data_IF_574998538428
#
_entry.id   IF_574998538428
#
_cell.length_a   1.000
_cell.length_b   1.000
_cell.length_c   1.000
_cell.angle_alpha   90.00
_cell.angle_beta   90.00
_cell.angle_gamma   90.00
#
_symmetry.space_group_name_H-M   'P 1'
#
loop_
_entity.id
_entity.type
_entity.pdbx_description
1 polymer ?
#
# COMPACT_ATOMS: atom_id res chain seq x y z
N UNK A 1 -7.66 7.93 -29.21
CA UNK A 1 -7.69 7.04 -27.65
C UNK A 1 -6.53 6.59 -28.07
N UNK A 2 -4.99 6.75 -27.28
CA UNK A 2 -3.89 6.19 -27.48
C UNK A 2 -3.72 4.41 -27.14
N UNK A 3 -3.50 3.99 -28.77
CA UNK A 3 -3.53 2.41 -28.49
C UNK A 3 -2.18 2.04 -27.85
N UNK A 4 -2.44 1.50 -26.59
CA UNK A 4 -1.48 0.94 -26.02
C UNK A 4 -0.58 -0.65 -26.56
N UNK A 5 0.25 -1.13 -26.30
CA UNK A 5 0.87 -2.02 -26.55
C UNK A 5 0.55 -2.93 -25.38
N UNK A 6 0.69 -4.36 -25.70
CA UNK A 6 0.21 -5.55 -25.29
C UNK A 6 1.00 -5.25 -23.52
N UNK A 7 2.11 -5.36 -24.00
CA UNK A 7 3.33 -5.11 -22.45
C UNK A 7 2.99 -3.80 -21.77
N UNK A 8 2.68 -2.61 -22.25
CA UNK A 8 2.32 -1.15 -21.40
C UNK A 8 0.90 -1.64 -20.88
N UNK A 9 -0.01 -2.20 -21.33
CA UNK A 9 -1.07 -2.76 -20.88
C UNK A 9 -1.28 -3.12 -19.42
N UNK A 10 -0.18 -4.37 -19.39
CA UNK A 10 0.09 -5.54 -18.56
C UNK A 10 1.16 -4.10 -17.55
N UNK A 11 1.94 -3.67 -17.80
CA UNK A 11 2.58 -2.46 -16.87
C UNK A 11 1.85 -1.95 -16.18
N UNK A 12 0.86 -1.18 -16.57
CA UNK A 12 -0.32 -0.53 -16.05
C UNK A 12 -1.09 -1.26 -15.28
N UNK A 13 -1.59 -2.26 -15.74
CA UNK A 13 -2.47 -3.65 -14.35
C UNK A 13 -1.41 -3.52 -13.10
N UNK A 14 -0.30 -3.78 -13.53
CA UNK A 14 0.93 -3.94 -12.17
C UNK A 14 0.64 -2.58 -11.12
N UNK A 15 0.83 -1.83 -12.39
CA UNK A 15 0.80 -0.18 -11.57
C UNK A 15 -0.21 -0.33 -10.88
N UNK A 16 -1.57 -0.39 -11.28
CA UNK A 16 -3.00 0.09 -10.36
C UNK A 16 -3.31 -1.26 -9.23
N UNK A 17 -2.77 -2.42 -9.11
CA UNK A 17 -3.21 -3.58 -8.81
C UNK A 17 -2.54 -3.20 -7.06
N UNK A 18 -0.71 -2.71 -7.61
CA UNK A 18 -0.29 -2.36 -6.42
C UNK A 18 -0.39 -0.93 -5.79
N UNK A 19 -0.99 0.09 -6.31
CA UNK A 19 -1.54 1.04 -5.69
C UNK A 19 -3.01 0.45 -5.06
N UNK A 20 -3.87 -0.40 -5.71
CA UNK A 20 -4.64 -0.83 -4.94
C UNK A 20 -4.42 -1.52 -3.24
N UNK A 21 -3.39 -2.64 -3.41
CA UNK A 21 -3.28 -2.70 -2.14
C UNK A 21 -2.51 -2.05 -1.75
N UNK A 22 -1.54 -1.14 -1.78
CA UNK A 22 -0.69 -0.04 -0.81
C UNK A 22 -1.88 0.69 0.27
N UNK A 23 -2.83 1.16 -0.62
CA UNK A 23 -4.16 2.21 -0.14
C UNK A 23 -5.24 0.98 0.72
N UNK A 24 -5.50 -0.16 0.71
CA UNK A 24 -5.66 -1.45 1.27
C UNK A 24 -5.37 -1.83 2.23
N UNK A 25 -3.81 -1.86 2.60
CA UNK A 25 -3.00 -2.13 3.17
C UNK A 25 -2.91 -0.89 4.45
N UNK A 26 -2.76 0.28 4.06
CA UNK A 26 -3.00 1.65 4.81
C UNK A 26 -4.21 1.63 4.99
N UNK A 27 -5.26 1.34 4.87
CA UNK A 27 -6.81 1.17 5.37
C UNK A 27 -6.87 0.56 6.77
N UNK A 28 -6.45 -1.06 6.55
CA UNK A 28 -6.32 -1.83 8.36
C UNK A 28 -5.55 -1.00 8.94
N UNK A 29 -4.25 -0.53 8.64
CA UNK A 29 -3.59 -0.07 9.45
C UNK A 29 -3.83 1.58 10.30
N UNK A 30 -4.54 2.68 9.66
CA UNK A 30 -5.51 3.35 10.07
C UNK A 30 -6.51 3.09 11.02
N UNK A 31 -7.56 2.01 10.85
CA UNK A 31 -8.17 1.67 11.74
C UNK A 31 -7.51 0.95 12.66
N UNK A 32 -6.52 -0.04 12.77
CA UNK A 32 -5.91 0.06 13.86
C UNK A 32 -5.30 0.91 14.79
N UNK A 33 -5.14 1.81 14.06
CA UNK A 33 -4.14 3.76 15.32
C UNK A 33 -5.61 4.27 15.78
N UNK A 34 -6.58 4.14 14.62
CA UNK A 34 -7.87 4.65 15.16
C UNK A 34 -8.45 4.27 16.26
N UNK A 35 -8.79 2.61 16.37
CA UNK A 35 -9.91 2.49 17.20
C UNK A 35 -9.28 1.41 18.21
N UNK A 36 -8.09 0.78 17.83
CA UNK A 36 -7.16 -0.41 18.88
C UNK A 36 -6.13 0.93 19.90
N UNK A 37 -5.33 1.70 19.06
CA UNK A 37 -4.83 2.20 19.51
C UNK A 37 -5.16 3.64 20.09
N UNK A 38 -6.24 4.29 19.96
CA UNK A 38 -7.06 5.36 19.73
C UNK A 38 -6.25 6.60 19.94
N UNK A 39 -4.99 6.50 18.76
CA UNK A 39 -4.16 7.55 18.78
C UNK A 39 -4.55 8.70 17.55
N UNK A 40 -4.95 9.87 17.66
CA UNK A 40 -5.30 10.75 16.87
C UNK A 40 -3.73 11.15 15.74
N UNK A 41 -2.85 11.17 16.64
CA UNK A 41 -1.52 11.29 15.90
C UNK A 41 -1.24 10.32 15.20
N UNK A 42 -1.41 8.78 15.36
CA UNK A 42 -1.11 7.86 14.42
C UNK A 42 -1.92 8.11 13.68
N UNK A 43 -3.07 7.94 13.71
CA UNK A 43 -4.04 7.93 12.64
C UNK A 43 -4.13 9.25 11.49
N UNK A 44 -3.30 10.43 12.01
CA UNK A 44 -3.30 11.61 10.70
C UNK A 44 -2.02 10.91 10.32
N UNK A 45 -1.01 10.52 10.99
CA UNK A 45 0.31 9.60 9.98
C UNK A 45 0.02 9.41 9.09
N UNK A 46 -0.94 8.02 9.19
CA UNK A 46 -1.13 6.57 8.27
C UNK A 46 -2.23 7.55 7.39
N UNK A 47 -2.92 8.60 7.36
CA UNK A 47 -3.88 9.48 7.08
C UNK A 47 -2.92 9.95 5.63
N UNK A 48 -2.32 10.56 6.21
CA UNK A 48 -1.05 11.61 5.63
C UNK A 48 -0.66 10.81 4.46
N UNK A 49 -0.24 9.48 4.92
CA UNK A 49 0.74 8.71 3.92
C UNK A 49 -0.75 8.41 2.61
N UNK A 50 -1.63 7.88 3.10
CA UNK A 50 -2.66 7.44 1.69
C UNK A 50 -3.21 8.70 1.00
N UNK A 51 -3.31 9.98 1.59
CA UNK A 51 -3.17 11.31 0.88
C UNK A 51 -2.31 11.62 0.19
N UNK A 52 -0.76 11.21 0.36
CA UNK A 52 0.67 11.64 -0.84
C UNK A 52 0.55 10.16 -1.50
N UNK A 53 -0.05 9.02 -1.66
CA UNK A 53 -0.23 8.41 -2.53
C UNK A 53 -1.57 8.37 -3.72
N UNK A 54 -2.85 8.94 -2.93
CA UNK A 54 -3.90 9.46 -4.08
C UNK A 54 -2.77 10.63 -4.85
N UNK A 55 -2.15 11.55 -3.93
CA UNK A 55 -2.04 13.14 -4.66
C UNK A 55 -0.74 12.85 -5.99
N UNK A 56 -0.14 11.33 -6.03
CA UNK A 56 0.73 10.55 -7.01
C UNK A 56 0.15 10.17 -7.72
N UNK A 57 -1.02 9.25 -7.38
CA UNK A 57 -1.64 8.83 -8.56
C UNK A 57 -2.47 9.80 -9.35
N UNK A 58 -3.10 11.10 -8.72
CA UNK A 58 -3.82 12.36 -9.87
C UNK A 58 -2.42 12.97 -10.71
N UNK A 59 -1.23 12.49 -10.86
CA UNK A 59 -0.18 12.90 -11.51
C UNK A 59 0.10 11.73 -12.54
N UNK A 60 -0.49 10.73 -12.64
CA UNK A 60 -0.42 9.44 -14.01
C UNK A 60 -0.96 9.54 -14.63
N UNK A 61 -0.83 9.35 -16.24
CA UNK A 61 -1.63 9.63 -17.24
C UNK A 61 -2.77 8.55 -17.01
N UNK A 62 -4.21 8.60 -17.94
CA UNK A 62 -5.61 8.89 -17.12
C UNK A 62 -5.93 7.64 -16.06
N UNK A 63 -6.38 8.24 -15.31
CA UNK A 63 -6.54 6.80 -14.53
C UNK A 63 -7.62 6.23 -15.08
N UNK A 64 -8.82 6.31 -16.06
CA UNK A 64 -9.63 5.92 -16.70
C UNK A 64 -8.87 4.68 -17.23
N UNK A 65 -7.68 4.98 -17.83
CA UNK A 65 -6.62 3.60 -18.44
C UNK A 65 -6.40 2.76 -17.63
N UNK A 66 -6.14 2.88 -16.04
CA UNK A 66 -5.44 2.64 -14.72
C UNK A 66 -6.39 1.01 -14.63
N UNK A 67 -7.91 2.12 -14.41
CA UNK A 67 -9.21 1.41 -14.64
C UNK A 67 -9.44 0.02 -15.34
N UNK A 68 -9.39 1.04 -16.62
CA UNK A 68 -9.85 -0.15 -17.49
C UNK A 68 -9.35 -1.58 -17.60
N UNK A 69 -7.86 -1.64 -17.61
CA UNK A 69 -7.41 -2.74 -17.43
C UNK A 69 -6.99 -3.41 -16.07
N UNK A 70 -8.50 -2.99 -15.44
CA UNK A 70 -8.13 -3.92 -14.09
C UNK A 70 -8.93 -5.21 -14.46
N UNK A 71 -8.31 -6.26 -14.11
CA UNK A 71 -8.85 -7.39 -14.19
C UNK A 71 -8.65 -8.53 -13.32
N UNK A 72 -9.68 -8.64 -12.32
CA UNK A 72 -9.59 -8.95 -10.70
C UNK A 72 -9.61 -10.25 -11.12
N UNK A 73 -10.99 -10.64 -11.88
CA UNK A 73 -11.15 -12.49 -12.28
C UNK A 73 -10.27 -13.08 -12.83
N UNK A 74 -8.57 -12.35 -13.70
CA UNK A 74 -7.93 -13.04 -14.39
C UNK A 74 -6.64 -12.88 -13.40
N UNK A 75 -7.01 -12.39 -12.28
CA UNK A 75 -5.60 -12.33 -11.13
C UNK A 75 -4.87 -13.46 -10.94
N UNK A 76 -3.96 -14.40 -11.18
CA UNK A 76 -3.43 -15.72 -11.06
C UNK A 76 -3.44 -15.50 -9.95
N UNK A 77 -2.77 -14.53 -8.85
CA UNK A 77 -2.58 -14.75 -7.26
C UNK A 77 -3.94 -14.72 -6.89
N UNK A 78 -5.11 -14.64 -7.15
CA UNK A 78 -6.69 -15.24 -6.47
C UNK A 78 -6.69 -15.95 -5.72
N UNK A 79 -6.05 -17.25 -6.26
CA UNK A 79 -6.01 -18.65 -5.68
C UNK A 79 -4.64 -19.10 -4.64
N UNK A 80 -4.17 -18.23 -4.35
CA UNK A 80 -3.04 -18.61 -3.66
C UNK A 80 -2.68 -17.88 -2.37
N UNK A 81 -3.98 -19.01 -1.43
CA UNK A 81 -4.03 -18.89 -0.17
C UNK A 81 -3.44 -19.48 0.43
N UNK A 82 -1.83 -18.64 1.14
CA UNK A 82 -1.37 -19.49 2.14
C UNK A 82 -1.66 -19.25 3.14
N UNK A 83 -0.80 -19.33 4.38
CA UNK A 83 -0.87 -19.13 5.65
C UNK A 83 -1.70 -17.80 6.31
N UNK A 84 -1.91 -17.01 5.15
CA UNK A 84 -2.96 -15.84 5.20
C UNK A 84 -4.33 -15.79 6.36
N UNK A 85 -4.75 -16.65 6.83
CA UNK A 85 -6.02 -17.15 7.24
C UNK A 85 -5.86 -17.51 9.09
N UNK A 86 -4.61 -17.47 9.09
CA UNK A 86 -4.23 -17.34 10.62
C UNK A 86 -3.70 -16.10 10.80
N UNK A 87 -4.27 -15.07 12.08
CA UNK A 87 -3.90 -14.03 12.86
C UNK A 87 -3.75 -14.43 14.23
N UNK A 88 -3.10 -14.17 15.37
CA UNK A 88 -3.64 -14.40 16.76
C UNK A 88 -3.99 -13.43 17.43
N UNK A 89 -3.51 -11.84 16.71
CA UNK A 89 -3.55 -10.88 17.05
C UNK A 89 -3.96 -9.93 16.47
N UNK A 90 -3.94 -8.29 17.48
CA UNK A 90 -3.51 -7.26 16.38
C UNK A 90 -1.87 -6.57 15.71
N UNK A 91 -1.41 -7.07 16.53
CA UNK A 91 0.25 -7.04 15.98
C UNK A 91 0.35 -7.87 14.82
N UNK A 92 -0.23 -9.62 14.68
CA UNK A 92 -0.42 -9.88 13.44
C UNK A 92 -0.45 -9.10 12.33
N UNK A 93 -1.54 -8.15 12.75
CA UNK A 93 -3.03 -8.12 11.94
C UNK A 93 -2.06 -6.62 11.18
N UNK A 94 -1.09 -5.98 12.07
CA UNK A 94 -0.46 -4.85 11.72
C UNK A 94 0.18 -5.07 10.45
N UNK A 95 1.65 -6.12 11.06
CA UNK A 95 2.67 -6.27 10.39
C UNK A 95 2.49 -6.92 8.97
N UNK A 96 1.83 -7.96 9.11
CA UNK A 96 1.68 -8.39 7.51
C UNK A 96 0.77 -7.43 6.85
N UNK A 97 -0.07 -6.21 6.90
CA UNK A 97 -0.33 -5.64 5.88
C UNK A 97 0.55 -4.59 6.00
N UNK A 98 1.08 -3.86 6.74
CA UNK A 98 2.31 -2.96 6.81
C UNK A 98 3.10 -3.17 6.04
N UNK A 99 3.26 -4.38 6.12
CA UNK A 99 4.66 -5.30 5.12
C UNK A 99 4.23 -5.51 3.90
N UNK A 100 2.81 -5.96 3.57
CA UNK A 100 2.08 -5.84 1.97
C UNK A 100 1.99 -4.19 1.54
N UNK A 101 2.15 -3.28 2.08
CA UNK A 101 2.27 -1.87 1.83
C UNK A 101 3.65 -1.65 1.59
N UNK A 102 4.56 -2.02 2.05
CA UNK A 102 6.36 -1.32 1.61
C UNK A 102 5.95 -2.77 0.54
N UNK A 103 6.17 -3.85 0.22
CA UNK A 103 6.03 -4.48 -1.12
C UNK A 103 5.37 -3.58 -2.16
N UNK A 104 4.15 -3.47 -2.02
CA UNK A 104 3.40 -2.55 -2.84
C UNK A 104 4.40 -1.12 -3.37
N UNK A 105 4.55 -0.96 -2.39
CA UNK A 105 5.52 0.48 -2.96
C UNK A 105 6.54 0.07 -3.38
N UNK A 106 7.35 -0.89 -2.80
CA UNK A 106 8.65 -1.43 -3.43
C UNK A 106 8.44 -1.93 -5.11
N UNK A 107 7.11 -2.30 -5.53
CA UNK A 107 6.91 -2.75 -7.21
C UNK A 107 6.58 -1.30 -7.78
N UNK A 108 5.64 -0.61 -7.12
CA UNK A 108 4.87 0.79 -7.77
C UNK A 108 6.66 1.77 -7.98
N UNK A 109 8.13 2.13 -7.06
CA UNK A 109 8.82 2.51 -6.87
C UNK A 109 9.94 1.71 -8.06
N UNK A 110 10.00 0.52 -8.48
CA UNK A 110 10.49 -0.13 -9.71
C UNK A 110 9.89 0.37 -11.39
N UNK A 111 8.57 -0.21 -11.32
CA UNK A 111 7.57 -0.05 -12.43
C UNK A 111 8.26 1.83 -12.44
N UNK A 112 7.89 2.41 -11.94
CA UNK A 112 7.92 3.85 -12.07
C UNK A 112 9.46 3.99 -12.60
N UNK A 113 10.49 3.62 -12.55
CA UNK A 113 12.06 3.85 -13.62
C UNK A 113 11.64 3.42 -14.95
N UNK A 114 10.40 2.74 -15.06
CA UNK A 114 10.54 2.89 -16.58
C UNK A 114 8.95 3.89 -17.71
N UNK A 115 9.02 4.78 -16.47
CA UNK A 115 7.83 5.80 -17.00
C UNK A 115 8.26 7.19 -16.34
N UNK A 116 8.92 7.32 -15.23
CA UNK A 116 8.56 8.38 -13.95
C UNK A 116 10.27 8.35 -13.38
N UNK A 117 11.04 8.49 -13.72
CA UNK A 117 11.94 8.82 -12.11
C UNK A 117 11.72 9.39 -10.96
N UNK A 118 11.51 10.31 -11.52
CA UNK A 118 10.74 11.83 -10.43
C UNK A 118 9.79 11.00 -9.53
N UNK A 119 8.68 10.45 -9.80
CA UNK A 119 7.42 9.04 -9.12
C UNK A 119 8.50 8.30 -8.62
N UNK A 120 9.36 7.14 -9.59
CA UNK A 120 10.27 6.34 -8.71
C UNK A 120 10.53 6.60 -7.48
N UNK A 121 11.09 8.19 -7.32
CA UNK A 121 12.00 8.46 -6.16
C UNK A 121 11.18 9.25 -5.09
N UNK A 122 9.85 9.58 -5.43
CA UNK A 122 8.86 9.51 -4.80
C UNK A 122 8.19 8.62 -4.03
N UNK A 123 8.06 7.78 -4.57
CA UNK A 123 7.27 6.36 -3.57
C UNK A 123 8.68 5.65 -3.09
N UNK A 124 9.84 5.59 -3.31
CA UNK A 124 10.94 5.46 -2.24
C UNK A 124 10.86 6.48 -0.77
N UNK A 125 10.53 7.60 -1.59
CA UNK A 125 10.60 8.34 0.05
C UNK A 125 9.49 8.19 0.53
N UNK A 126 8.43 7.67 -0.44
CA UNK A 126 6.83 7.05 0.91
C UNK A 126 7.21 5.99 1.18
N UNK A 127 8.11 4.85 0.95
CA UNK A 127 7.83 3.54 1.33
C UNK A 127 9.29 4.10 2.80
N UNK A 128 10.38 5.24 2.90
CA UNK A 128 11.04 5.79 3.84
C UNK A 128 9.96 5.96 4.99
N UNK A 129 9.35 6.62 5.00
CA UNK A 129 8.06 7.45 5.79
C UNK A 129 7.22 6.07 6.61
N UNK A 130 7.09 4.90 5.42
CA UNK A 130 6.60 4.07 6.35
C UNK A 130 7.12 3.65 7.62
N UNK A 131 8.52 3.11 7.18
CA UNK A 131 9.16 2.45 8.27
C UNK A 131 9.14 3.52 9.43
N UNK A 132 9.30 4.77 9.56
CA UNK A 132 9.05 5.40 10.67
C UNK A 132 8.13 5.51 11.34
N UNK A 133 6.62 5.55 10.26
CA UNK A 133 5.11 5.29 11.05
C UNK A 133 4.88 3.73 12.17
N UNK A 134 5.63 2.47 11.30
CA UNK A 134 5.38 1.58 11.46
C UNK A 134 6.51 1.49 12.53
N UNK A 135 7.58 1.81 12.99
CA UNK A 135 8.17 2.01 14.41
C UNK A 135 7.32 2.51 15.49
N UNK A 136 7.09 4.32 14.98
CA UNK A 136 6.01 4.18 16.20
C UNK A 136 4.53 3.32 16.71
N UNK A 137 4.34 2.61 15.78
CA UNK A 137 3.04 2.14 15.55
C UNK A 137 3.31 0.35 16.36
N UNK A 138 4.54 0.09 16.07
CA UNK A 138 4.74 -1.01 16.76
C UNK A 138 5.37 -1.21 18.00
N UNK A 139 5.65 -0.08 18.59
CA UNK A 139 5.74 0.52 20.07
C UNK A 139 4.87 0.62 20.59
N UNK A 140 3.76 1.05 20.08
CA UNK A 140 2.06 1.11 20.74
C UNK A 140 1.47 0.30 20.81
N UNK A 141 1.36 -0.73 20.01
CA UNK A 141 1.25 -1.98 20.05
C UNK A 141 1.76 -2.92 20.52
N UNK A 142 3.13 -3.09 20.83
CA UNK A 142 3.67 -3.71 22.13
C UNK A 142 3.55 -3.39 23.43
N UNK A 143 3.47 -1.91 23.68
CA UNK A 143 2.68 -1.03 24.90
C UNK A 143 1.40 -2.12 25.48
N UNK A 144 0.27 -2.49 24.76
CA UNK A 144 -1.13 -2.85 24.73
C UNK A 144 -0.95 -4.04 25.75
N UNK A 145 0.34 -4.96 25.54
CA UNK A 145 0.53 -6.74 25.59
C UNK A 145 1.29 -6.22 26.95
N UNK A 146 1.98 -5.34 27.36
CA UNK A 146 3.31 -5.11 28.59
C UNK A 146 2.25 -4.18 29.81
N UNK A 147 0.86 -4.55 29.50
CA UNK A 147 0.07 -3.78 30.93
C UNK A 147 -1.16 -4.79 31.32
N UNK A 148 -0.31 -6.00 31.18
CA UNK A 148 -1.37 -7.49 32.23
C UNK A 148 -0.74 -7.86 32.68
#
# INVERSE_FOLDING_TARGET
MREFSKTENVINRIIDANINRAKEGLRVCEEITRFILNSRVLTADIKGLRHKIDSLIKGLPDKYVLLSQRKSLEDVGRGLFGNELKRNNVEDIFFANIQRVKESLRVLEEFMKLRNSNLSIRFKGIRYDIYEVEKKIAQRIASLYHHR
#
